data_IF_211919784393
#
_entry.id   IF_211919784393
#
_cell.length_a   1.000
_cell.length_b   1.000
_cell.length_c   1.000
_cell.angle_alpha   90.00
_cell.angle_beta   90.00
_cell.angle_gamma   90.00
#
_symmetry.space_group_name_H-M   'P 1'
#
loop_
_entity.id
_entity.type
_entity.pdbx_description
1 polymer ?
#
# COMPACT_ATOMS: atom_id res chain seq x y z
N UNK A 1 -37.53 14.39 15.99
CA UNK A 1 -36.47 14.98 15.44
C UNK A 1 -35.74 16.03 16.30
N UNK A 2 -36.11 16.65 17.43
CA UNK A 2 -35.39 17.63 18.81
C UNK A 2 -34.68 16.66 19.59
N UNK A 3 -34.81 15.33 19.70
CA UNK A 3 -33.83 14.29 20.37
C UNK A 3 -32.83 14.15 19.57
N UNK A 4 -32.67 13.90 18.15
CA UNK A 4 -31.58 14.16 17.09
C UNK A 4 -30.21 15.18 17.06
N UNK A 5 -31.30 16.52 16.96
CA UNK A 5 -30.81 17.50 17.33
C UNK A 5 -29.91 17.85 18.88
N UNK A 6 -30.44 17.64 19.73
CA UNK A 6 -30.09 17.52 20.88
C UNK A 6 -28.92 16.79 21.41
N UNK A 7 -28.51 15.52 20.43
CA UNK A 7 -27.90 14.43 20.36
C UNK A 7 -26.73 14.98 20.09
N UNK A 8 -26.55 16.03 18.79
CA UNK A 8 -25.54 16.21 17.95
C UNK A 8 -25.07 17.43 18.77
N UNK A 9 -25.80 18.66 19.21
CA UNK A 9 -25.31 19.56 19.73
C UNK A 9 -24.22 19.30 21.23
N UNK A 10 -24.46 18.25 21.72
CA UNK A 10 -23.98 17.30 22.89
C UNK A 10 -22.80 16.92 22.60
N UNK A 11 -22.38 15.90 20.99
CA UNK A 11 -21.41 15.23 20.72
C UNK A 11 -20.43 16.36 20.12
N UNK A 12 -20.63 17.67 19.55
CA UNK A 12 -19.84 18.77 19.15
C UNK A 12 -19.24 19.54 20.30
N UNK A 13 -19.99 19.52 20.91
CA UNK A 13 -19.84 20.57 22.56
C UNK A 13 -18.52 19.55 23.51
N UNK A 14 -18.20 17.99 23.16
CA UNK A 14 -17.50 17.39 23.73
C UNK A 14 -16.25 16.94 23.32
N UNK A 15 -15.14 17.54 24.05
CA UNK A 15 -13.31 18.32 23.39
C UNK A 15 -13.03 16.42 23.44
N UNK A 16 -13.73 15.19 23.33
CA UNK A 16 -12.83 14.43 22.67
C UNK A 16 -14.02 13.35 21.76
N UNK A 17 -14.92 14.74 21.20
CA UNK A 17 -15.60 14.42 19.91
C UNK A 17 -15.30 15.40 18.94
N UNK A 18 -13.96 16.33 19.58
CA UNK A 18 -13.20 16.82 17.84
C UNK A 18 -12.82 16.02 16.98
N UNK A 19 -13.81 16.39 15.86
CA UNK A 19 -13.64 15.83 14.45
C UNK A 19 -12.92 16.54 13.62
N UNK A 20 -12.04 17.77 14.14
CA UNK A 20 -11.56 18.46 13.36
C UNK A 20 -10.11 18.78 13.87
N UNK A 21 -9.33 18.10 14.38
CA UNK A 21 -7.66 17.83 14.99
C UNK A 21 -7.36 19.41 13.68
N UNK A 22 -6.29 20.01 14.51
CA UNK A 22 -5.07 20.59 13.77
C UNK A 22 -4.16 20.19 12.77
N UNK A 23 -3.91 20.29 11.88
CA UNK A 23 -3.03 19.59 10.80
C UNK A 23 -1.84 19.15 11.53
N UNK A 24 -1.60 17.76 11.25
CA UNK A 24 -0.34 17.55 12.18
C UNK A 24 1.07 18.06 11.38
N UNK A 25 1.82 18.45 12.17
CA UNK A 25 3.19 18.74 11.35
C UNK A 25 4.23 17.81 10.96
N UNK A 26 4.36 17.67 9.97
CA UNK A 26 4.66 16.63 9.10
C UNK A 26 6.58 16.06 8.59
N UNK A 27 7.11 15.95 9.52
CA UNK A 27 8.52 16.01 9.60
C UNK A 27 9.15 15.64 8.01
N UNK A 28 10.38 15.55 8.26
CA UNK A 28 10.89 15.29 6.72
C UNK A 28 11.26 13.80 7.14
N UNK A 29 10.77 13.19 6.66
CA UNK A 29 11.64 11.85 6.24
C UNK A 29 13.23 11.85 6.38
N UNK A 30 13.97 11.09 7.07
CA UNK A 30 15.35 10.75 6.46
C UNK A 30 15.13 9.88 5.37
N UNK A 31 15.95 10.30 4.33
CA UNK A 31 15.86 9.71 3.22
C UNK A 31 16.70 8.50 3.05
N UNK A 32 16.60 7.30 2.49
CA UNK A 32 18.02 6.60 2.41
C UNK A 32 18.30 6.95 0.66
N UNK A 33 19.72 6.22 0.93
CA UNK A 33 20.56 6.55 -0.38
C UNK A 33 19.83 5.68 -1.54
N UNK A 34 19.24 5.96 -3.02
CA UNK A 34 19.36 4.85 -3.63
C UNK A 34 20.25 3.80 -3.98
N UNK A 35 20.27 2.54 -4.36
CA UNK A 35 20.80 1.54 -4.20
C UNK A 35 21.30 0.45 -3.21
N UNK A 36 21.10 1.26 -1.76
CA UNK A 36 21.68 0.70 -0.46
C UNK A 36 20.10 0.05 -0.17
N UNK A 37 20.25 -0.81 0.13
CA UNK A 37 18.71 -1.53 0.25
C UNK A 37 18.97 -1.67 2.00
N UNK A 38 17.63 -1.50 2.39
CA UNK A 38 17.02 -1.32 3.51
C UNK A 38 15.58 -1.69 3.89
N UNK A 39 14.43 -1.61 5.44
CA UNK A 39 13.50 -1.98 5.50
C UNK A 39 12.39 -1.21 5.48
N UNK A 40 11.35 -1.11 4.47
CA UNK A 40 10.60 0.16 4.37
C UNK A 40 9.93 0.13 5.97
N UNK A 41 9.38 -1.14 6.70
CA UNK A 41 9.09 -1.14 7.94
C UNK A 41 10.10 -0.45 9.14
N UNK A 42 11.21 -0.64 9.07
CA UNK A 42 12.35 0.26 10.06
C UNK A 42 12.23 1.54 9.94
N UNK A 43 12.38 2.00 8.33
CA UNK A 43 12.11 3.25 8.16
C UNK A 43 10.88 4.25 8.60
N UNK A 44 9.56 3.67 8.48
CA UNK A 44 8.38 3.85 9.40
C UNK A 44 8.53 4.05 10.38
N UNK A 45 8.98 3.09 11.44
CA UNK A 45 8.93 3.13 12.64
C UNK A 45 9.80 4.62 13.09
N UNK A 46 10.81 4.34 12.41
CA UNK A 46 11.94 5.79 12.96
C UNK A 46 10.92 7.25 12.57
N UNK A 47 10.34 7.16 11.52
CA UNK A 47 9.45 8.88 10.67
C UNK A 47 8.71 8.77 11.69
N UNK A 48 7.91 7.44 12.22
CA UNK A 48 6.35 7.88 12.92
C UNK A 48 6.52 8.48 14.48
N UNK A 49 7.76 7.64 14.92
CA UNK A 49 8.54 8.11 15.94
C UNK A 49 8.50 9.62 16.55
N UNK A 50 9.23 10.28 15.05
CA UNK A 50 9.69 11.88 15.11
C UNK A 50 8.03 12.39 14.78
N UNK A 51 7.47 11.75 13.84
CA UNK A 51 5.87 12.19 13.73
C UNK A 51 5.00 12.33 15.12
N UNK A 52 5.30 11.56 15.93
CA UNK A 52 4.92 11.70 16.97
C UNK A 52 5.21 12.94 18.19
N UNK A 53 6.22 12.79 18.37
CA UNK A 53 7.44 13.63 18.62
C UNK A 53 7.44 14.95 18.38
N UNK A 54 6.71 15.70 17.09
CA UNK A 54 6.25 16.84 16.71
C UNK A 54 5.38 17.55 16.88
N UNK A 55 4.32 16.36 17.21
CA UNK A 55 2.83 16.64 17.19
C UNK A 55 2.03 16.23 19.23
N UNK A 56 2.86 16.75 20.33
CA UNK A 56 2.24 16.52 21.34
C UNK A 56 1.29 16.93 21.73
N UNK A 57 0.53 17.84 20.75
CA UNK A 57 -1.00 18.37 21.16
C UNK A 57 -1.78 17.25 20.81
N UNK A 58 -1.42 16.32 19.90
CA UNK A 58 -2.43 15.35 19.25
C UNK A 58 -2.59 14.08 20.12
N UNK A 59 -3.77 13.67 20.03
CA UNK A 59 -4.17 11.99 21.22
C UNK A 59 -3.56 10.87 20.09
N UNK A 60 -2.25 10.03 20.11
CA UNK A 60 -2.13 9.09 19.74
C UNK A 60 -2.84 7.42 20.04
N UNK A 61 -2.87 7.38 18.90
CA UNK A 61 -3.90 5.90 19.26
C UNK A 61 -3.11 4.87 18.08
N UNK A 62 -2.56 3.43 18.72
CA UNK A 62 -2.46 2.68 17.71
C UNK A 62 -3.11 1.25 18.14
N UNK A 63 -3.74 1.12 16.98
CA UNK A 63 -4.24 -0.47 17.18
C UNK A 63 -3.52 -1.73 16.16
N UNK A 64 -3.20 -2.78 17.65
CA UNK A 64 -1.84 -3.69 16.80
C UNK A 64 -2.88 -4.89 17.19
N UNK A 65 -3.23 -5.96 16.66
CA UNK A 65 -4.02 -7.13 17.41
C UNK A 65 -2.60 -8.26 17.47
N UNK A 66 -1.82 -8.16 17.44
CA UNK A 66 -0.48 -8.90 17.88
C UNK A 66 1.32 -8.26 17.95
N UNK A 67 1.97 -8.92 18.28
CA UNK A 67 3.49 -8.07 18.34
C UNK A 67 3.98 -7.01 17.22
N UNK A 68 3.48 -5.84 18.10
CA UNK A 68 4.28 -4.66 17.08
C UNK A 68 5.40 -4.54 17.07
N UNK A 69 6.47 -5.12 17.94
CA UNK A 69 7.72 -5.40 18.01
C UNK A 69 8.42 -6.11 16.57
N UNK A 70 7.63 -7.57 16.29
CA UNK A 70 7.75 -8.40 15.28
C UNK A 70 7.52 -7.95 13.81
N UNK A 71 6.45 -6.73 13.85
CA UNK A 71 6.49 -5.72 12.94
C UNK A 71 7.56 -4.67 12.69
N UNK A 72 8.85 -5.12 13.29
CA UNK A 72 9.95 -3.87 13.20
C UNK A 72 9.29 -2.61 13.04
N UNK A 73 8.36 -2.22 14.39
CA UNK A 73 7.87 -1.00 15.26
C UNK A 73 8.31 -1.09 16.58
N UNK A 74 9.83 -1.08 16.72
CA UNK A 74 10.11 -1.39 18.53
C UNK A 74 10.46 -0.34 18.71
N UNK A 75 10.46 0.48 17.94
CA UNK A 75 11.04 2.52 19.14
C UNK A 75 9.37 2.81 19.09
N UNK A 76 8.63 2.60 18.04
CA UNK A 76 7.13 3.37 18.48
C UNK A 76 6.52 2.33 19.52
N UNK A 77 6.73 1.19 19.67
CA UNK A 77 6.31 0.31 21.21
C UNK A 77 7.49 0.70 22.05
N UNK A 78 8.53 1.38 22.27
CA UNK A 78 9.12 2.10 23.39
C UNK A 78 8.97 3.47 24.04
N UNK A 79 8.56 4.10 22.80
CA UNK A 79 7.80 5.25 23.19
C UNK A 79 6.44 5.71 23.55
N UNK A 80 5.35 4.52 23.18
CA UNK A 80 4.28 4.81 23.28
C UNK A 80 3.63 3.60 24.45
N UNK A 81 4.16 2.93 24.35
CA UNK A 81 4.27 1.88 25.28
C UNK A 81 2.43 0.66 25.30
N UNK A 82 2.32 -0.28 25.42
CA UNK A 82 1.06 -1.20 25.53
C UNK A 82 0.20 -0.40 26.46
N UNK A 83 -0.88 -0.34 26.22
CA UNK A 83 -2.01 0.24 27.19
C UNK A 83 -2.65 -1.08 27.91
N UNK A 84 -2.50 -1.05 29.46
CA UNK A 84 -2.55 -2.19 30.21
C UNK A 84 -3.08 -1.90 31.73
N UNK A 85 -3.90 -2.76 32.27
CA UNK A 85 -4.47 -1.90 33.33
C UNK A 85 -3.30 -2.33 34.87
N UNK A 86 -2.49 -3.36 34.46
CA UNK A 86 -1.42 -3.63 35.37
C UNK A 86 -0.31 -3.71 34.64
N UNK A 87 0.45 -2.59 34.73
CA UNK A 87 1.95 -3.00 34.01
C UNK A 87 2.85 -3.83 34.93
N UNK A 88 3.74 -4.82 33.71
CA UNK A 88 4.73 -5.93 34.29
C UNK A 88 6.28 -4.82 34.42
N UNK A 89 7.27 -4.93 35.39
CA UNK A 89 8.33 -4.10 35.27
C UNK A 89 9.32 -4.57 34.50
N UNK A 90 10.10 -4.01 33.68
CA UNK A 90 10.43 -4.22 32.37
C UNK A 90 9.69 -4.79 30.99
N UNK A 91 9.03 -4.66 30.72
CA UNK A 91 7.68 -5.17 29.46
C UNK A 91 7.53 -3.34 29.15
N UNK A 92 7.12 -2.75 28.01
CA UNK A 92 7.09 -1.43 27.38
C UNK A 92 5.70 -1.53 27.71
N UNK A 93 4.84 -1.27 28.96
CA UNK A 93 3.42 -1.29 29.09
C UNK A 93 3.49 0.25 30.08
N UNK A 94 1.83 0.55 29.84
CA UNK A 94 1.62 1.43 30.93
C UNK A 94 0.09 1.58 30.89
N UNK A 95 -0.48 2.05 31.95
CA UNK A 95 -1.57 2.65 32.32
C UNK A 95 -2.13 3.56 31.45
N UNK A 96 -1.43 4.62 30.76
CA UNK A 96 -1.73 5.40 29.73
C UNK A 96 -0.85 4.91 28.49
N UNK A 97 -0.59 3.97 28.37
CA UNK A 97 0.15 3.40 27.05
C UNK A 97 -1.19 3.78 25.42
N UNK A 98 -0.32 4.09 24.60
CA UNK A 98 -1.15 3.93 23.14
C UNK A 98 -1.32 3.00 22.47
N UNK A 99 -0.62 2.15 22.50
CA UNK A 99 -0.81 1.08 21.83
C UNK A 99 -1.75 -0.04 22.45
N UNK A 100 -3.11 0.07 21.70
CA UNK A 100 -4.25 -0.71 22.24
C UNK A 100 -3.61 -2.35 21.30
N UNK A 101 -3.19 -3.29 22.35
CA UNK A 101 -3.40 -4.57 21.93
C UNK A 101 -4.32 -5.98 22.43
N UNK A 102 -5.26 -6.56 21.38
CA UNK A 102 -5.79 -7.31 21.47
C UNK A 102 -6.00 -8.35 20.32
N UNK A 103 -6.03 -9.39 20.65
CA UNK A 103 -5.86 -11.25 19.79
C UNK A 103 -7.39 -10.57 18.97
N UNK A 104 -7.48 -9.59 18.51
CA UNK A 104 -9.03 -8.86 17.96
C UNK A 104 -9.02 -7.98 17.04
N UNK A 105 -8.63 -8.37 15.56
CA UNK A 105 -8.23 -6.91 14.32
C UNK A 105 -9.08 -6.30 14.54
N UNK A 106 -10.77 -6.54 14.81
CA UNK A 106 -11.66 -5.27 14.62
C UNK A 106 -11.95 -4.52 15.81
N UNK A 107 -11.24 -4.88 16.99
CA UNK A 107 -11.78 -3.97 18.36
C UNK A 107 -10.22 -3.27 17.98
N UNK A 108 -8.73 -3.05 17.68
CA UNK A 108 -8.40 -2.77 17.80
C UNK A 108 -8.53 -1.76 16.55
N UNK A 109 -8.59 -2.12 15.60
CA UNK A 109 -9.37 -1.27 14.25
C UNK A 109 -10.29 -0.45 14.53
N UNK A 110 -11.15 -0.59 16.05
CA UNK A 110 -12.10 0.35 15.98
C UNK A 110 -11.54 1.34 17.29
N UNK A 111 -10.74 0.72 17.54
CA UNK A 111 -10.34 1.75 18.97
C UNK A 111 -9.51 2.91 18.17
N UNK A 112 -8.76 2.28 17.27
CA UNK A 112 -7.88 3.38 16.52
C UNK A 112 -8.81 4.80 15.91
N UNK A 113 -9.78 3.79 15.06
CA UNK A 113 -10.85 4.50 13.82
C UNK A 113 -11.58 5.24 14.72
N UNK A 114 -11.91 5.09 16.15
CA UNK A 114 -12.87 5.64 16.97
C UNK A 114 -12.10 7.08 17.09
N UNK A 115 -10.87 7.55 17.49
CA UNK A 115 -10.30 8.26 17.87
C UNK A 115 -9.86 9.49 17.04
N UNK A 116 -11.41 10.04 16.30
CA UNK A 116 -11.77 11.13 15.19
C UNK A 116 -10.34 12.32 15.49
N UNK A 117 -10.55 12.94 16.81
CA UNK A 117 -9.59 14.07 17.17
C UNK A 117 -7.88 13.68 17.25
N UNK A 118 -7.34 12.84 17.31
CA UNK A 118 -5.63 12.40 16.79
C UNK A 118 -5.78 11.75 16.08
N UNK A 119 -4.23 11.62 15.92
CA UNK A 119 -3.33 10.92 15.08
C UNK A 119 -2.90 9.00 15.64
N UNK A 120 -3.55 8.59 14.24
CA UNK A 120 -3.96 7.20 14.31
C UNK A 120 -3.20 6.57 13.40
N UNK A 121 -2.84 4.98 13.80
CA UNK A 121 -2.06 4.05 13.22
C UNK A 121 -2.58 2.84 13.68
N UNK A 122 -2.95 1.75 12.34
CA UNK A 122 -3.54 0.63 12.48
C UNK A 122 -2.29 -0.14 12.18
N UNK A 123 -1.47 -1.45 12.57
CA UNK A 123 -0.35 -2.18 12.01
C UNK A 123 -0.98 -4.18 12.58
N UNK A 124 -1.05 -4.86 11.67
CA UNK A 124 -1.40 -5.80 11.24
C UNK A 124 -0.76 -6.87 10.24
N UNK A 125 -0.88 -8.17 10.29
CA UNK A 125 -0.39 -9.07 8.76
C UNK A 125 -1.55 -9.10 8.11
N UNK A 126 -1.00 -8.99 6.50
CA UNK A 126 -2.12 -8.60 5.45
C UNK A 126 -2.89 -9.82 5.78
N UNK A 127 -2.63 -11.31 6.04
CA UNK A 127 -3.95 -12.35 5.83
C UNK A 127 -4.78 -11.49 7.28
N UNK A 128 -4.39 -11.24 7.96
CA UNK A 128 -5.22 -11.11 9.28
C UNK A 128 -5.87 -9.80 8.80
N UNK A 129 -5.69 -8.86 8.35
CA UNK A 129 -6.46 -7.20 8.35
C UNK A 129 -7.71 -7.23 7.72
N UNK A 130 -7.59 -8.92 7.19
CA UNK A 130 -9.62 -8.88 6.00
C UNK A 130 -10.54 -8.61 7.24
N UNK A 131 -10.30 -8.75 8.53
CA UNK A 131 -11.11 -9.25 9.81
C UNK A 131 -11.49 -7.67 10.01
N UNK A 132 -10.53 -6.61 9.93
CA UNK A 132 -11.14 -5.08 9.97
C UNK A 132 -12.25 -4.62 9.06
N UNK A 133 -12.37 -5.15 7.95
CA UNK A 133 -12.53 -4.87 6.37
C UNK A 133 -14.24 -4.42 7.04
N UNK A 134 -15.33 -4.92 7.35
CA UNK A 134 -16.23 -4.42 7.71
C UNK A 134 -16.51 -3.53 8.78
N UNK A 135 -15.60 -3.26 9.40
CA UNK A 135 -15.71 -1.45 10.68
C UNK A 135 -15.15 -0.48 9.12
N UNK A 136 -13.96 -0.93 8.84
CA UNK A 136 -13.60 0.23 7.62
C UNK A 136 -14.26 0.27 6.66
N UNK A 137 -15.28 -0.21 6.18
CA UNK A 137 -15.82 -0.05 4.72
C UNK A 137 -17.08 0.96 5.88
N UNK A 138 -17.64 0.66 7.02
CA UNK A 138 -18.34 1.71 7.68
C UNK A 138 -17.67 3.14 7.80
N UNK A 139 -16.45 3.22 8.06
CA UNK A 139 -15.80 4.32 7.99
C UNK A 139 -15.53 5.15 6.45
N UNK A 140 -15.46 4.13 5.98
CA UNK A 140 -15.21 4.80 4.38
C UNK A 140 -16.75 5.49 3.96
N UNK A 141 -17.81 4.50 4.07
CA UNK A 141 -19.29 4.74 3.98
C UNK A 141 -19.62 6.40 4.52
N UNK A 142 -19.43 6.31 5.58
CA UNK A 142 -19.16 7.91 6.11
C UNK A 142 -19.39 8.89 5.68
N UNK A 143 -17.91 8.63 5.55
CA UNK A 143 -16.43 9.52 4.78
C UNK A 143 -17.39 10.05 3.58
N UNK A 144 -17.64 9.33 2.70
CA UNK A 144 -18.03 9.10 1.65
C UNK A 144 -19.15 10.40 1.36
N UNK A 145 -20.25 10.00 2.64
CA UNK A 145 -21.47 10.40 2.69
C UNK A 145 -21.42 11.77 3.04
N UNK A 146 -20.69 12.56 3.73
CA UNK A 146 -20.19 13.45 4.14
C UNK A 146 -19.61 14.28 3.11
N UNK A 147 -18.33 13.70 2.71
CA UNK A 147 -17.98 14.16 0.84
C UNK A 147 -19.55 14.81 -0.02
N UNK A 148 -20.10 13.75 -0.52
CA UNK A 148 -21.08 14.17 -0.92
C UNK A 148 -22.55 15.08 -0.60
N UNK A 149 -22.23 15.41 0.89
CA UNK A 149 -22.61 16.52 1.29
C UNK A 149 -22.60 17.80 1.12
N UNK A 150 -21.12 18.00 0.70
CA UNK A 150 -20.35 18.86 0.82
C UNK A 150 -19.83 19.64 2.21
N UNK A 151 -19.94 18.59 3.47
CA UNK A 151 -19.30 18.53 4.85
C UNK A 151 -17.72 17.33 4.79
N UNK A 152 -17.00 17.74 4.20
CA UNK A 152 -15.99 16.72 3.90
C UNK A 152 -15.39 16.17 5.68
N UNK A 153 -14.98 14.60 5.57
CA UNK A 153 -14.43 14.75 6.73
C UNK A 153 -13.40 15.38 7.53
N UNK A 154 -13.28 16.03 8.53
CA UNK A 154 -11.87 16.74 9.31
C UNK A 154 -10.98 15.72 10.16
N UNK A 155 -11.36 14.90 10.13
CA UNK A 155 -9.97 13.75 10.96
C UNK A 155 -9.67 13.55 9.92
N UNK A 156 -8.07 13.21 11.00
CA UNK A 156 -6.90 12.92 10.09
C UNK A 156 -6.53 11.54 9.38
N UNK A 157 -6.53 11.22 8.60
CA UNK A 157 -6.75 10.09 7.73
C UNK A 157 -6.10 8.81 8.38
N UNK A 158 -6.48 8.04 8.39
CA UNK A 158 -6.16 6.87 9.36
C UNK A 158 -5.55 5.68 8.34
N UNK A 159 -3.80 5.47 8.60
CA UNK A 159 -3.05 4.33 7.59
C UNK A 159 -3.57 2.79 8.69
N UNK A 160 -3.73 2.32 7.42
CA UNK A 160 -3.59 0.32 8.15
C UNK A 160 -2.20 0.16 7.27
N UNK A 161 -1.08 -0.03 8.04
CA UNK A 161 0.07 -0.48 7.56
C UNK A 161 -0.36 -2.32 7.67
N UNK A 162 0.06 -3.03 6.41
CA UNK A 162 -0.28 -4.25 6.78
C UNK A 162 1.14 -4.98 6.58
N UNK A 163 1.84 -6.12 7.22
CA UNK A 163 3.48 -6.75 6.86
C UNK A 163 3.71 -7.90 7.23
N UNK A 164 4.60 -8.52 7.09
CA UNK A 164 4.66 -9.89 6.70
C UNK A 164 3.81 -10.47 6.08
N UNK A 165 3.62 -9.60 4.69
CA UNK A 165 2.77 -9.85 3.61
C UNK A 165 2.79 -11.17 3.02
N UNK A 166 1.68 -11.27 1.82
CA UNK A 166 1.52 -12.86 1.57
C UNK A 166 2.89 -12.76 0.90
N UNK A 167 3.77 -12.53 0.08
CA UNK A 167 5.24 -12.66 -0.29
C UNK A 167 6.58 -13.17 1.08
N UNK A 168 6.15 -12.49 2.21
CA UNK A 168 7.02 -12.85 2.82
C UNK A 168 6.72 -14.04 4.30
N UNK A 169 5.62 -14.09 4.31
CA UNK A 169 5.33 -14.87 5.30
C UNK A 169 5.86 -16.00 5.24
N UNK A 170 6.82 -16.51 5.67
CA UNK A 170 7.37 -17.69 5.17
C UNK A 170 7.33 -19.20 6.10
N UNK A 171 7.10 -18.60 7.82
CA UNK A 171 6.77 -19.26 8.86
C UNK A 171 5.57 -19.46 9.05
N UNK A 172 4.47 -18.94 8.72
CA UNK A 172 3.14 -19.48 8.97
C UNK A 172 2.63 -20.07 8.30
N UNK A 173 2.95 -20.64 7.02
CA UNK A 173 2.38 -21.19 5.65
C UNK A 173 1.27 -20.55 5.40
N UNK A 174 0.35 -21.25 4.71
CA UNK A 174 -0.33 -20.89 3.68
C UNK A 174 -1.65 -19.46 3.71
N UNK A 175 -2.22 -20.23 5.40
CA UNK A 175 -2.77 -19.67 6.76
C UNK A 175 -2.63 -18.22 6.41
N UNK A 176 -1.31 -17.96 6.53
CA UNK A 176 -0.70 -16.31 6.42
C UNK A 176 -0.35 -15.65 5.33
N UNK A 177 -0.91 -16.13 4.42
CA UNK A 177 -0.55 -15.62 2.97
C UNK A 177 -2.22 -15.18 2.63
N UNK A 178 -2.53 -14.20 2.53
CA UNK A 178 -3.66 -13.76 1.88
C UNK A 178 -3.80 -12.07 1.23
N UNK A 179 -3.42 -11.85 0.24
CA UNK A 179 -3.79 -10.48 -0.03
C UNK A 179 -5.28 -9.54 -0.41
N UNK A 180 -6.61 -10.62 0.51
CA UNK A 180 -7.92 -9.99 0.42
C UNK A 180 -7.99 -8.51 0.55
N UNK A 181 -7.65 -8.38 1.63
CA UNK A 181 -7.86 -6.79 2.36
C UNK A 181 -7.50 -5.43 1.23
N UNK A 182 -6.33 -5.51 0.56
CA UNK A 182 -6.24 -5.00 -0.66
C UNK A 182 -7.02 -4.70 -1.85
N UNK A 183 -7.24 -6.14 -1.85
CA UNK A 183 -8.09 -6.13 -2.54
C UNK A 183 -9.87 -5.70 -2.94
N UNK A 184 -10.13 -5.91 -1.37
CA UNK A 184 -11.65 -5.92 -1.20
C UNK A 184 -11.85 -4.40 -1.50
N UNK A 185 -10.27 -3.39 -0.10
CA UNK A 185 -10.16 -2.12 -0.37
C UNK A 185 -10.04 -1.51 -2.01
N UNK A 186 -9.54 -1.66 -2.75
CA UNK A 186 -9.25 -1.22 -4.05
C UNK A 186 -10.99 -0.89 -4.51
N UNK A 187 -11.77 -2.34 -4.21
CA UNK A 187 -13.36 -2.24 -4.50
C UNK A 187 -13.88 -0.58 -4.18
N UNK A 188 -13.28 -0.02 -3.22
CA UNK A 188 -13.97 1.36 -2.63
C UNK A 188 -13.63 2.33 -3.46
N UNK A 189 -14.39 3.32 -3.09
CA UNK A 189 -14.10 4.51 -3.50
C UNK A 189 -12.77 5.25 -3.17
N UNK A 190 -11.88 5.37 -4.73
CA UNK A 190 -10.58 6.01 -4.07
C UNK A 190 -10.35 6.95 -3.27
N UNK A 191 -11.16 7.71 -3.07
CA UNK A 191 -10.80 9.27 -2.72
C UNK A 191 -11.04 9.37 -1.81
N UNK A 192 -11.90 7.82 -0.92
CA UNK A 192 -11.83 7.81 0.65
C UNK A 192 -11.19 6.41 1.40
N UNK A 193 -11.10 5.55 0.08
CA UNK A 193 -10.15 3.73 0.86
C UNK A 193 -9.04 3.90 -0.74
N UNK A 194 -7.71 4.47 0.06
CA UNK A 194 -6.50 4.66 -0.73
C UNK A 194 -5.88 3.12 -0.45
N UNK A 195 -5.44 2.56 -1.56
CA UNK A 195 -4.41 1.17 -1.30
C UNK A 195 -3.06 1.37 -1.97
N UNK A 196 -1.77 1.69 -1.64
CA UNK A 196 -0.70 1.66 -1.81
C UNK A 196 -0.12 0.45 -1.68
N UNK A 197 0.98 0.53 -2.80
CA UNK A 197 2.18 -0.73 -2.57
C UNK A 197 3.35 0.63 -2.74
N UNK A 198 3.97 0.81 -1.85
CA UNK A 198 5.39 1.40 -1.70
C UNK A 198 6.12 0.23 -2.01
N UNK A 199 7.72 0.37 -2.83
CA UNK A 199 8.60 -0.84 -3.17
C UNK A 199 9.53 -0.40 -2.27
N UNK A 200 9.86 0.71 -1.53
CA UNK A 200 11.22 0.84 -1.23
C UNK A 200 11.45 1.70 0.09
N UNK A 201 11.97 1.67 1.07
CA UNK A 201 12.11 2.88 2.35
C UNK A 201 11.53 4.58 1.92
N UNK A 202 11.97 4.68 1.13
CA UNK A 202 11.43 6.44 0.60
C UNK A 202 10.09 6.38 0.43
N UNK A 203 9.70 5.40 -0.83
CA UNK A 203 8.08 5.32 -1.20
C UNK A 203 7.38 5.26 0.00
N UNK A 204 7.31 4.24 0.94
CA UNK A 204 6.93 3.72 2.18
C UNK A 204 6.88 5.38 2.72
N UNK A 205 7.69 6.02 3.39
CA UNK A 205 7.95 6.92 4.21
C UNK A 205 7.13 8.29 3.39
N UNK A 206 6.93 8.39 1.81
CA UNK A 206 6.29 8.69 1.02
C UNK A 206 4.82 9.07 1.44
N UNK A 207 4.62 7.74 1.18
CA UNK A 207 3.15 7.32 1.49
C UNK A 207 2.60 7.83 2.41
N UNK A 208 3.37 7.30 3.48
CA UNK A 208 3.02 7.18 4.86
C UNK A 208 2.38 8.75 5.43
N UNK A 209 3.50 9.83 4.70
CA UNK A 209 3.07 10.99 4.96
C UNK A 209 2.07 11.68 4.17
N UNK A 210 1.96 11.39 2.95
CA UNK A 210 0.86 11.71 2.14
C UNK A 210 -0.30 11.33 2.81
N UNK A 211 -0.69 10.19 3.52
CA UNK A 211 -1.55 9.87 4.23
C UNK A 211 -1.91 10.77 5.66
N UNK A 212 -1.03 11.02 6.08
CA UNK A 212 -1.01 11.88 7.36
C UNK A 212 -1.63 13.74 6.93
N UNK A 213 -0.66 13.84 5.75
CA UNK A 213 -1.54 15.04 5.17
C UNK A 213 -2.90 15.29 4.66
N UNK A 214 -3.76 14.19 4.66
CA UNK A 214 -4.92 14.45 4.06
C UNK A 214 -5.82 13.58 5.24
N UNK A 215 -7.13 13.90 4.55
CA UNK A 215 -8.36 13.26 5.89
C UNK A 215 -9.43 12.84 5.22
N UNK A 216 -10.10 12.13 6.61
CA UNK A 216 -11.21 11.44 6.09
C UNK A 216 -11.00 10.11 4.93
N UNK A 217 -10.33 9.41 5.18
CA UNK A 217 -9.40 8.36 4.57
C UNK A 217 -8.88 7.51 4.81
N UNK A 218 -9.39 6.35 4.81
CA UNK A 218 -8.65 4.90 5.41
C UNK A 218 -7.78 4.46 4.25
N UNK A 219 -6.30 4.21 4.32
CA UNK A 219 -5.24 3.99 3.56
C UNK A 219 -4.54 2.49 4.31
N UNK A 220 -4.86 1.83 3.11
CA UNK A 220 -4.30 0.53 3.17
C UNK A 220 -2.60 0.52 2.86
N UNK A 221 -1.63 0.36 3.14
CA UNK A 221 -0.37 0.92 2.84
C UNK A 221 0.62 -1.04 3.10
N UNK A 222 0.62 -1.33 2.29
CA UNK A 222 0.90 -2.97 1.90
C UNK A 222 2.47 -2.42 2.00
N UNK A 223 3.20 -2.98 2.78
CA UNK A 223 4.73 -2.92 3.51
C UNK A 223 5.81 -4.04 3.54
N UNK A 224 7.06 -4.08 2.83
CA UNK A 224 7.68 -4.81 3.41
C UNK A 224 8.66 -4.49 4.70
N UNK A 225 9.31 -5.80 5.24
CA UNK A 225 9.44 -5.74 6.16
C UNK A 225 11.11 -6.45 6.42
N UNK A 226 11.20 -7.26 5.34
CA UNK A 226 12.53 -7.53 4.67
C UNK A 226 13.00 -6.08 3.92
N UNK A 227 14.52 -5.88 4.10
CA UNK A 227 15.27 -5.41 3.25
C UNK A 227 15.41 -5.37 1.52
N UNK A 228 14.89 -4.18 0.99
CA UNK A 228 14.92 -4.34 -0.82
C UNK A 228 15.62 -2.67 -1.14
N UNK A 229 16.27 -3.28 -2.34
CA UNK A 229 16.82 -1.91 -2.48
C UNK A 229 16.37 -0.41 -2.81
N UNK A 230 16.77 0.32 -2.34
CA UNK A 230 16.18 2.05 -2.39
C UNK A 230 16.16 2.54 -3.91
N UNK A 231 15.04 2.18 -4.72
CA UNK A 231 15.02 2.46 -6.74
C UNK A 231 14.80 4.00 -6.09
N UNK A 232 13.82 5.38 -5.82
CA UNK A 232 13.54 6.13 -5.83
C UNK A 232 14.59 7.16 -4.49
N UNK A 233 14.80 8.02 -5.04
CA UNK A 233 14.95 9.66 -4.73
C UNK A 233 14.17 10.25 -3.65
N UNK A 234 14.72 11.15 -2.78
CA UNK A 234 13.58 11.72 -2.19
C UNK A 234 12.27 12.30 -3.26
N UNK A 235 12.71 13.29 -3.83
CA UNK A 235 12.01 13.95 -4.77
C UNK A 235 10.69 12.96 -5.82
N UNK A 236 11.96 11.54 -6.12
CA UNK A 236 10.94 10.82 -7.41
C UNK A 236 9.86 10.06 -6.42
N UNK A 237 10.46 9.46 -5.17
CA UNK A 237 9.11 9.01 -3.90
C UNK A 237 8.17 9.53 -3.70
N UNK A 238 8.29 11.12 -3.80
CA UNK A 238 6.87 12.10 -3.47
C UNK A 238 6.54 12.20 -4.85
N UNK A 239 7.12 12.69 -5.80
CA UNK A 239 5.91 12.74 -7.10
C UNK A 239 5.45 11.26 -7.00
N UNK A 240 6.22 10.25 -7.10
CA UNK A 240 5.84 8.80 -7.28
C UNK A 240 4.22 8.68 -6.56
N UNK A 241 4.14 8.98 -5.34
CA UNK A 241 3.04 9.18 -4.60
C UNK A 241 2.37 10.20 -4.73
N UNK A 242 2.46 11.08 -5.28
CA UNK A 242 1.37 12.00 -5.63
C UNK A 242 1.07 11.65 -6.83
N UNK A 243 1.47 11.07 -7.80
CA UNK A 243 0.72 10.63 -9.05
C UNK A 243 -0.06 9.26 -9.01
N UNK A 244 0.34 8.49 -8.45
CA UNK A 244 0.30 7.30 -7.73
C UNK A 244 1.12 6.12 -9.25
N UNK A 245 1.57 6.34 -9.76
CA UNK A 245 2.37 5.45 -10.79
C UNK A 245 3.92 6.65 -11.20
N UNK A 246 5.10 5.61 -11.95
CA UNK A 246 6.08 6.52 -12.84
C UNK A 246 6.99 5.50 -13.24
N UNK A 247 7.18 6.04 -14.23
CA UNK A 247 8.32 5.66 -15.31
C UNK A 247 9.51 5.17 -14.74
N UNK A 248 10.16 3.88 -14.26
CA UNK A 248 11.73 3.10 -14.10
C UNK A 248 12.70 3.23 -14.76
N UNK A 249 12.46 2.75 -15.86
CA UNK A 249 13.35 2.34 -16.50
C UNK A 249 12.82 2.00 -18.57
N UNK A 250 13.73 1.93 -18.88
CA UNK A 250 13.39 1.98 -20.89
C UNK A 250 12.57 3.25 -21.05
N UNK A 251 12.65 3.06 -22.81
CA UNK A 251 11.86 4.35 -23.25
C UNK A 251 10.68 4.07 -23.66
N UNK A 252 9.82 4.39 -23.21
CA UNK A 252 7.77 4.21 -24.20
C UNK A 252 8.53 4.54 -25.22
N UNK A 253 8.60 5.34 -25.89
CA UNK A 253 8.61 5.70 -27.11
C UNK A 253 9.83 4.97 -27.97
N UNK A 254 10.41 3.91 -27.82
CA UNK A 254 10.82 3.01 -28.46
C UNK A 254 10.61 1.75 -28.18
N UNK A 255 10.25 1.36 -26.80
CA UNK A 255 9.55 0.19 -26.28
C UNK A 255 8.58 -0.39 -27.18
N UNK A 256 8.50 -2.24 -27.36
CA UNK A 256 7.90 -2.80 -27.91
C UNK A 256 7.04 -3.83 -27.08
N UNK A 257 7.48 -3.31 -25.73
CA UNK A 257 7.04 -4.01 -24.54
C UNK A 257 6.30 -3.44 -22.95
N UNK A 258 5.92 -3.17 -22.49
CA UNK A 258 5.60 -2.43 -21.02
C UNK A 258 5.40 -3.60 -19.79
N UNK A 259 6.16 -3.36 -19.28
CA UNK A 259 6.19 -4.17 -17.58
C UNK A 259 5.67 -3.12 -16.72
N UNK A 260 4.43 -3.67 -15.92
CA UNK A 260 3.66 -2.82 -15.12
C UNK A 260 3.76 -3.15 -13.41
N UNK A 261 4.57 -3.02 -12.86
CA UNK A 261 4.67 -3.65 -11.59
C UNK A 261 4.22 -3.10 -10.32
N UNK A 262 3.87 -3.38 -9.65
CA UNK A 262 2.95 -3.31 -8.42
C UNK A 262 3.25 -4.09 -7.12
N UNK A 263 4.06 -3.80 -6.77
CA UNK A 263 4.83 -4.06 -5.23
C UNK A 263 6.50 -4.53 -5.22
N UNK A 264 7.02 -4.31 -4.30
CA UNK A 264 8.40 -4.19 -4.31
C UNK A 264 9.33 -5.42 -4.69
N UNK A 265 8.99 -6.71 -4.90
CA UNK A 265 9.15 -7.84 -5.29
C UNK A 265 8.69 -8.08 -6.51
N UNK A 266 8.01 -7.61 -7.28
CA UNK A 266 7.40 -7.35 -8.14
C UNK A 266 8.11 -6.21 -9.41
N UNK A 267 8.43 -4.93 -8.65
CA UNK A 267 9.17 -4.50 -9.47
C UNK A 267 11.01 -4.88 -9.81
N UNK A 268 11.47 -5.95 -8.77
CA UNK A 268 12.61 -6.66 -8.93
C UNK A 268 12.49 -7.64 -10.03
N UNK A 269 11.31 -8.52 -10.16
CA UNK A 269 10.65 -9.19 -11.16
C UNK A 269 10.85 -8.71 -12.29
N UNK A 270 10.39 -7.27 -12.55
CA UNK A 270 10.56 -6.74 -13.91
C UNK A 270 11.39 -6.07 -14.13
N UNK A 271 12.29 -5.40 -13.42
CA UNK A 271 13.49 -5.15 -13.42
C UNK A 271 14.41 -5.82 -14.26
N UNK A 272 14.46 -6.96 -13.79
CA UNK A 272 15.28 -8.72 -14.05
C UNK A 272 15.07 -8.69 -15.68
N UNK A 273 13.39 -9.33 -15.59
CA UNK A 273 12.93 -9.84 -16.86
C UNK A 273 12.98 -8.49 -18.38
N UNK A 274 13.20 -7.19 -17.71
CA UNK A 274 13.61 -6.09 -18.72
C UNK A 274 15.08 -6.02 -19.05
N UNK A 275 15.78 -6.33 -17.86
CA UNK A 275 17.36 -6.40 -18.42
C UNK A 275 17.96 -7.40 -19.42
N UNK A 276 16.86 -8.70 -19.32
CA UNK A 276 17.11 -9.73 -19.53
C UNK A 276 16.46 -9.69 -21.47
N UNK A 277 15.53 -9.17 -21.37
CA UNK A 277 15.03 -9.11 -22.94
C UNK A 277 15.72 -8.00 -23.54
N UNK A 278 16.11 -6.90 -22.80
CA UNK A 278 16.81 -6.04 -23.87
C UNK A 278 18.12 -6.43 -24.39
N UNK A 279 19.04 -7.65 -23.74
CA UNK A 279 20.10 -8.17 -23.85
C UNK A 279 19.84 -9.29 -25.28
N UNK A 280 18.74 -9.46 -25.28
CA UNK A 280 17.99 -10.35 -26.71
C UNK A 280 17.48 -9.33 -27.68
N UNK A 281 17.39 -8.14 -28.03
CA UNK A 281 16.95 -7.18 -28.29
C UNK A 281 15.20 -7.46 -28.59
N UNK A 282 14.51 -7.44 -27.54
CA UNK A 282 13.22 -6.78 -27.21
C UNK A 282 13.04 -5.52 -26.28
N UNK A 283 13.13 -4.57 -26.72
CA UNK A 283 13.50 -3.23 -26.09
C UNK A 283 12.00 -3.00 -25.47
N UNK A 284 11.95 -3.15 -24.30
CA UNK A 284 10.72 -3.08 -23.32
C UNK A 284 10.85 -1.74 -22.17
N UNK A 285 9.82 -1.25 -21.57
CA UNK A 285 10.00 -0.25 -20.46
C UNK A 285 9.32 -0.49 -19.43
N UNK A 286 9.23 -0.15 -18.23
CA UNK A 286 8.58 -0.51 -16.75
C UNK A 286 8.33 0.65 -16.41
N UNK A 287 6.82 0.62 -15.96
CA UNK A 287 6.05 1.51 -14.85
C UNK A 287 5.67 0.92 -13.54
N UNK A 288 6.33 1.88 -12.86
CA UNK A 288 5.54 0.81 -11.41
C UNK A 288 4.56 1.40 -11.03
N UNK A 289 3.33 0.81 -10.29
CA UNK A 289 2.22 1.54 -10.03
C UNK A 289 2.11 1.43 -8.48
N UNK A 290 2.08 2.74 -7.73
CA UNK A 290 2.25 2.40 -6.13
C UNK A 290 0.59 2.46 -5.52
N UNK A 291 0.10 3.22 -6.30
CA UNK A 291 -1.52 3.43 -6.24
C UNK A 291 -2.36 3.01 -7.20
N UNK A 292 -3.32 2.20 -7.17
CA UNK A 292 -3.94 1.40 -8.38
C UNK A 292 -4.88 2.31 -8.35
N UNK A 293 -6.05 2.46 -7.74
CA UNK A 293 -6.62 3.48 -7.66
C UNK A 293 -6.98 4.64 -8.14
N UNK A 294 -5.94 4.83 -8.46
CA UNK A 294 -5.85 6.53 -9.06
C UNK A 294 -6.12 6.14 -10.60
N UNK A 295 -5.61 4.55 -10.94
CA UNK A 295 -5.30 4.60 -12.72
C UNK A 295 -7.15 4.26 -12.68
N UNK A 296 -8.11 3.96 -12.43
CA UNK A 296 -9.36 3.27 -12.39
C UNK A 296 -10.35 4.38 -13.24
N UNK A 297 -10.87 3.48 -13.62
CA UNK A 297 -12.36 4.57 -14.28
C UNK A 297 -12.90 4.76 -13.51
N UNK A 298 -13.21 6.62 -12.87
CA UNK A 298 -13.93 7.34 -12.05
C UNK A 298 -15.17 7.00 -12.29
N UNK A 299 -16.12 6.82 -11.21
CA UNK A 299 -17.58 5.97 -10.90
C UNK A 299 -18.46 7.03 -10.66
N UNK A 300 -17.74 8.69 -10.17
CA UNK A 300 -18.24 9.64 -10.07
C UNK A 300 -17.31 10.98 -9.87
N UNK A 301 -17.49 12.44 -9.90
CA UNK A 301 -16.98 13.20 -9.84
C UNK A 301 -15.98 13.55 -9.10
N UNK A 302 -16.36 12.93 -7.78
CA UNK A 302 -15.28 13.01 -6.41
C UNK A 302 -14.55 12.46 -6.59
N UNK A 303 -14.82 11.00 -7.44
CA UNK A 303 -13.69 9.74 -7.69
C UNK A 303 -13.01 10.38 -8.86
N UNK A 304 -13.63 11.27 -10.09
CA UNK A 304 -12.59 11.70 -11.20
C UNK A 304 -11.58 12.71 -10.68
N UNK A 305 -11.95 13.68 -9.54
CA UNK A 305 -11.18 14.46 -9.14
C UNK A 305 -9.69 13.95 -8.38
N UNK A 306 -9.83 13.09 -7.99
CA UNK A 306 -8.81 11.59 -6.83
C UNK A 306 -7.95 11.43 -8.25
N UNK A 307 -8.46 10.74 -9.28
CA UNK A 307 -7.73 9.72 -10.53
C UNK A 307 -7.06 10.66 -11.50
N UNK A 308 -5.76 9.73 -11.68
CA UNK A 308 -4.83 10.25 -13.00
C UNK A 308 -5.74 10.62 -14.70
N UNK A 309 -5.63 11.71 -15.06
CA UNK A 309 -6.05 12.17 -15.89
C UNK A 309 -5.73 11.81 -17.17
N UNK A 310 -6.93 11.26 -18.43
CA UNK A 310 -6.15 10.70 -19.14
C UNK A 310 -4.73 11.01 -20.14
N UNK A 311 -4.40 12.43 -20.03
CA UNK A 311 -3.20 12.81 -20.83
C UNK A 311 -2.21 12.38 -19.96
N UNK A 312 -2.12 12.68 -18.37
CA UNK A 312 -1.24 11.69 -17.68
C UNK A 312 -0.49 9.89 -17.43
N UNK A 313 -2.13 9.65 -17.52
CA UNK A 313 -2.14 8.12 -17.81
C UNK A 313 -2.02 7.50 -19.52
N UNK A 314 -2.18 8.47 -20.36
CA UNK A 314 -1.35 7.58 -21.77
C UNK A 314 0.12 8.10 -21.92
N UNK A 315 0.71 9.50 -21.11
CA UNK A 315 1.93 9.19 -21.08
C UNK A 315 2.99 8.21 -20.25
N UNK A 316 2.05 7.38 -19.55
CA UNK A 316 2.69 6.33 -18.65
C UNK A 316 2.50 5.30 -18.93
N UNK A 317 1.42 4.90 -20.19
CA UNK A 317 0.40 3.60 -20.47
C UNK A 317 0.01 3.82 -22.05
N UNK A 318 1.23 4.13 -23.07
CA UNK A 318 1.01 4.35 -24.53
C UNK A 318 0.38 3.01 -24.72
N UNK A 319 -0.92 3.55 -25.49
CA UNK A 319 -2.62 2.46 -26.04
C UNK A 319 -1.42 1.53 -26.89
N UNK A 320 -0.76 2.02 -27.82
CA UNK A 320 0.32 1.19 -28.56
C UNK A 320 0.56 -0.40 -28.21
N UNK A 321 1.59 -0.29 -26.81
CA UNK A 321 1.99 -0.97 -26.07
C UNK A 321 1.86 -2.56 -25.75
N UNK A 322 1.80 -3.36 -25.92
CA UNK A 322 1.20 -4.62 -25.50
C UNK A 322 2.10 -4.61 -23.64
N UNK A 323 1.52 -5.16 -22.79
CA UNK A 323 1.79 -5.30 -21.50
C UNK A 323 1.55 -6.25 -20.94
N UNK A 324 2.49 -6.58 -19.90
CA UNK A 324 2.79 -7.58 -18.68
C UNK A 324 2.89 -6.80 -17.31
N UNK A 325 1.55 -7.28 -16.50
CA UNK A 325 1.44 -6.97 -15.24
C UNK A 325 1.74 -7.72 -14.16
N UNK A 326 2.79 -7.51 -13.25
CA UNK A 326 3.10 -8.21 -12.39
C UNK A 326 2.72 -7.56 -10.75
N UNK A 327 1.90 -8.35 -10.21
CA UNK A 327 0.87 -7.47 -9.31
C UNK A 327 1.48 -8.42 -8.07
N UNK A 328 1.55 -7.52 -6.92
CA UNK A 328 1.34 -8.26 -5.60
C UNK A 328 0.16 -9.46 -5.03
N UNK A 329 -1.20 -8.84 -5.22
CA UNK A 329 -2.40 -9.36 -5.36
C UNK A 329 -2.39 -10.09 -6.21
N UNK A 330 -4.18 -10.91 -6.30
CA UNK A 330 -4.48 -11.37 -7.75
C UNK A 330 -4.74 -10.72 -8.40
N UNK A 331 -4.74 -11.18 -10.02
CA UNK A 331 -4.37 -10.55 -11.32
C UNK A 331 -5.72 -9.92 -11.99
N UNK A 332 -6.68 -10.77 -11.78
CA UNK A 332 -8.29 -10.81 -11.60
C UNK A 332 -8.70 -9.58 -10.83
N UNK A 333 -8.71 -9.40 -9.37
CA UNK A 333 -9.44 -8.18 -8.89
C UNK A 333 -8.30 -6.85 -9.77
N UNK A 334 -7.44 -6.94 -9.69
CA UNK A 334 -5.90 -5.86 -10.14
C UNK A 334 -6.63 -5.43 -11.83
N UNK A 335 -6.77 -6.60 -12.43
CA UNK A 335 -7.19 -5.90 -14.29
C UNK A 335 -8.35 -5.13 -14.23
N UNK A 336 -9.35 -5.37 -13.19
CA UNK A 336 -10.49 -4.65 -13.08
C UNK A 336 -10.57 -3.22 -12.47
N UNK A 337 -9.55 -3.19 -11.59
CA UNK A 337 -9.30 -1.98 -11.32
C UNK A 337 -8.51 -1.05 -12.42
N UNK A 338 -7.12 -1.56 -12.87
CA UNK A 338 -6.77 -1.52 -14.43
C UNK A 338 -6.88 -1.21 -15.77
N UNK A 339 -8.54 -1.22 -15.63
CA UNK A 339 -8.97 -1.65 -17.14
C UNK A 339 -9.05 -0.32 -17.89
N UNK A 340 -8.54 1.03 -17.44
CA UNK A 340 -8.01 2.10 -18.44
C UNK A 340 -6.36 1.65 -19.20
N UNK A 341 -5.72 0.63 -18.50
CA UNK A 341 -4.61 0.32 -19.13
C UNK A 341 -4.39 -0.93 -19.52
N UNK A 342 -5.70 -1.45 -19.56
CA UNK A 342 -5.82 -3.02 -20.21
C UNK A 342 -6.16 -3.09 -21.40
N UNK A 343 -5.17 -3.31 -22.38
CA UNK A 343 -5.28 -3.47 -23.94
C UNK A 343 -5.71 -4.82 -24.43
N UNK A 344 -6.61 -5.76 -23.86
CA UNK A 344 -7.28 -6.72 -23.74
C UNK A 344 -6.32 -8.22 -24.30
N UNK A 345 -6.96 -9.21 -24.13
CA UNK A 345 -6.43 -10.26 -23.38
C UNK A 345 -5.25 -10.78 -24.55
N UNK A 346 -4.85 -10.16 -26.00
CA UNK A 346 -4.26 -10.52 -26.70
C UNK A 346 -3.21 -9.51 -26.46
N UNK A 347 -3.37 -8.58 -26.04
CA UNK A 347 -1.70 -7.40 -25.80
C UNK A 347 -1.13 -7.37 -24.39
N UNK A 348 -2.78 -7.94 -23.17
CA UNK A 348 -2.00 -8.24 -21.77
C UNK A 348 -1.93 -9.07 -20.81
N UNK A 349 -0.93 -8.93 -20.53
CA UNK A 349 -1.02 -10.80 -19.79
C UNK A 349 -1.35 -10.01 -17.92
N UNK A 350 -1.67 -10.62 -17.02
CA UNK A 350 -1.22 -10.43 -15.72
C UNK A 350 -0.81 -11.62 -14.78
N UNK A 351 0.36 -11.36 -14.17
CA UNK A 351 0.68 -12.09 -13.43
C UNK A 351 0.77 -11.51 -11.70
N UNK A 352 0.48 -12.43 -10.70
CA UNK A 352 0.36 -12.66 -9.54
C UNK A 352 -0.05 -13.78 -8.16
N UNK A 353 -0.46 -13.13 -7.29
CA UNK A 353 -0.68 -14.34 -6.62
C UNK A 353 -2.10 -14.55 -7.02
N UNK A 354 -1.46 -16.60 -6.85
CA UNK A 354 -2.47 -17.42 -7.28
C UNK A 354 -2.91 -18.84 -6.32
N UNK A 355 -3.10 -17.86 -5.04
CA UNK A 355 -3.13 -18.77 -3.82
C UNK A 355 -2.23 -20.28 -3.65
N UNK A 356 -1.47 -20.06 -4.18
CA UNK A 356 0.23 -21.41 -4.02
C UNK A 356 0.62 -20.55 -2.83
N UNK A 357 0.91 -21.10 -1.46
CA UNK A 357 1.50 -20.67 -0.57
C UNK A 357 2.21 -22.33 0.13
N UNK A 358 2.75 -21.48 1.19
CA UNK A 358 3.42 -22.86 2.10
C UNK A 358 4.74 -22.29 2.84
N UNK A 359 5.25 -22.70 3.67
CA UNK A 359 6.57 -22.41 3.92
C UNK A 359 7.82 -22.28 3.37
N UNK A 360 7.63 -21.05 2.48
CA UNK A 360 8.54 -20.73 1.03
C UNK A 360 9.08 -19.25 1.47
N UNK A 361 10.13 -19.51 1.05
CA UNK A 361 10.89 -18.33 1.17
C UNK A 361 10.06 -17.19 -0.07
N UNK A 362 10.87 -15.70 -0.22
CA UNK A 362 10.16 -15.13 -0.62
C UNK A 362 10.60 -15.67 -2.55
N UNK A 363 11.36 -16.07 -2.74
CA UNK A 363 12.23 -16.88 -3.87
C UNK A 363 10.81 -17.99 -4.30
N UNK A 364 10.56 -18.72 -3.64
CA UNK A 364 9.71 -19.71 -3.31
C UNK A 364 8.52 -19.67 -3.57
N UNK A 365 7.89 -18.11 -3.07
CA UNK A 365 6.69 -17.82 -3.16
C UNK A 365 6.72 -17.26 -4.66
N UNK A 366 7.33 -16.97 -5.50
CA UNK A 366 7.40 -16.10 -7.10
C UNK A 366 7.32 -17.27 -7.58
N UNK A 367 8.55 -18.33 -7.57
CA UNK A 367 8.23 -19.64 -8.27
C UNK A 367 6.63 -20.51 -8.27
N UNK A 368 6.37 -20.54 -7.03
CA UNK A 368 5.19 -21.26 -6.90
C UNK A 368 3.92 -20.63 -7.27
N UNK A 369 3.68 -19.00 -7.22
CA UNK A 369 2.68 -18.53 -7.91
C UNK A 369 3.10 -17.95 -9.38
N UNK A 370 4.48 -18.39 -10.04
CA UNK A 370 4.39 -18.20 -11.92
C UNK A 370 4.48 -16.31 -11.77
N UNK A 371 5.42 -16.03 -10.59
CA UNK A 371 5.32 -14.87 -10.67
C UNK A 371 6.97 -14.03 -11.14
N UNK A 372 7.97 -14.83 -11.09
CA UNK A 372 9.13 -14.49 -11.84
C UNK A 372 9.49 -13.72 -12.72
N UNK A 373 10.41 -13.32 -12.89
CA UNK A 373 11.22 -12.52 -14.10
C UNK A 373 11.33 -13.30 -15.31
N UNK A 374 11.26 -15.08 -15.16
CA UNK A 374 11.53 -15.90 -15.85
C UNK A 374 9.60 -16.19 -16.47
N UNK A 375 8.84 -16.07 -16.02
CA UNK A 375 7.22 -16.29 -16.04
C UNK A 375 6.98 -14.81 -16.90
N UNK A 376 7.57 -13.49 -16.83
CA UNK A 376 7.24 -12.41 -16.76
C UNK A 376 8.23 -12.37 -18.40
N UNK A 377 9.07 -12.90 -18.93
CA UNK A 377 9.80 -13.23 -19.96
C UNK A 377 8.43 -14.15 -20.57
N UNK A 378 8.03 -15.04 -20.34
CA UNK A 378 6.99 -16.30 -21.51
C UNK A 378 5.99 -15.10 -21.23
N UNK A 379 5.59 -14.56 -20.28
CA UNK A 379 4.05 -13.47 -20.67
C UNK A 379 4.60 -12.78 -21.34
N UNK A 380 5.50 -11.72 -21.56
CA UNK A 380 6.00 -11.22 -22.67
C UNK A 380 6.17 -11.79 -24.17
N UNK A 381 6.64 -13.17 -24.34
CA UNK A 381 6.74 -13.75 -25.52
C UNK A 381 5.50 -13.60 -26.22
N UNK A 382 4.19 -14.07 -25.36
CA UNK A 382 2.96 -14.43 -25.74
C UNK A 382 2.06 -12.64 -26.32
N UNK A 383 2.49 -11.95 -25.63
CA UNK A 383 2.29 -10.03 -26.51
C UNK A 383 3.12 -9.78 -27.39
N UNK A 384 4.09 -9.72 -27.88
CA UNK A 384 4.78 -9.60 -28.93
C UNK A 384 4.71 -10.40 -29.78
N UNK A 385 4.66 -12.00 -29.80
CA UNK A 385 4.06 -12.77 -30.86
C UNK A 385 5.81 -13.62 -31.18
N UNK A 386 7.35 -13.25 -29.64
CA UNK A 386 8.18 -13.84 -29.97
C UNK A 386 8.11 -15.05 -29.83
N UNK A 387 9.02 -16.30 -30.54
CA UNK A 387 8.63 -17.49 -30.28
C UNK A 387 9.21 -18.07 -29.24
N UNK A 388 8.89 -19.40 -28.74
CA UNK A 388 9.44 -20.20 -27.84
C UNK A 388 10.74 -20.18 -27.26
N UNK A 389 11.79 -20.10 -28.64
CA UNK A 389 13.41 -20.39 -28.58
C UNK A 389 14.14 -18.98 -28.00
N UNK A 390 13.28 -18.03 -28.59
CA UNK A 390 13.65 -16.46 -28.13
C UNK A 390 13.72 -16.58 -26.58
N UNK A 391 12.17 -16.45 -25.98
CA UNK A 391 11.77 -16.95 -24.54
C UNK A 391 12.83 -17.36 -24.17
N UNK A 392 13.00 -18.76 -24.50
CA UNK A 392 14.15 -19.54 -23.90
C UNK A 392 15.55 -19.28 -23.52
N UNK A 393 15.62 -18.75 -24.73
CA UNK A 393 17.60 -18.34 -24.66
C UNK A 393 17.47 -16.91 -23.45
N UNK A 394 16.20 -15.80 -23.41
CA UNK A 394 16.13 -15.13 -22.22
C UNK A 394 15.76 -15.38 -21.29
N UNK A 395 15.38 -16.62 -21.08
CA UNK A 395 14.95 -17.53 -19.73
C UNK A 395 16.14 -17.98 -18.98
N UNK A 396 16.72 -18.46 -20.29
CA UNK A 396 18.33 -19.28 -19.46
C UNK A 396 19.74 -18.80 -19.84
N UNK A 397 19.58 -17.83 -19.89
CA UNK A 397 20.85 -17.07 -19.97
C UNK A 397 21.59 -16.55 -18.74
N UNK A 398 21.80 -17.40 -17.69
CA UNK A 398 21.92 -16.73 -16.59
C UNK A 398 23.88 -16.64 -16.00
#
# INVERSE_FOLDING_TARGET
>A
ANHGQSQRSRESEHPMALRHPASPHLPMPAWAPTEVSGSAMSALDRWFVELVQANPQLRIRIGNPDELASNKMGATLALLKHRVNVPEPGVPESTDGSVVTALNEEAVAAAALANKGGLNLIVSYEAFAVKMLGLMRQEIIFARRQKELGQPPGWISVPLIVTSHTWENSKNEQSHQDPTIGEALLGEMSDTARVLFPVDENTACAALRAVYASRGQVACVVVSKRDTPNHFSAAAAQSLIEHGAAHVAGDPSTAQLQFVAIGAYQLEEALKAHARLEHHGLASCITVVVEPGRLRIPRDELEAAFVLGDESLQALFPPHLPRVLISHTRPEPMLGVLRRIDSGPSKTRALGYINHGGTLDVAGMLIANRCTWVDAIYAAAQVTGWNSSQAAAAATDA
#
